data_IF_590408730947
#
_entry.id   IF_590408730947
#
_cell.length_a   1.000
_cell.length_b   1.000
_cell.length_c   1.000
_cell.angle_alpha   90.00
_cell.angle_beta   90.00
_cell.angle_gamma   90.00
#
_symmetry.space_group_name_H-M   'P 1'
#
loop_
_entity.id
_entity.type
_entity.pdbx_description
1 polymer ?
#
# COMPACT_ATOMS: atom_id res chain seq x y z
N UNK A 1 25.28 -23.81 -37.46
CA UNK A 1 25.31 -24.71 -36.20
C UNK A 1 24.42 -23.35 -35.33
N UNK A 2 23.74 -23.92 -34.17
CA UNK A 2 23.31 -23.06 -33.27
C UNK A 2 24.11 -22.73 -32.29
N UNK A 3 24.55 -21.41 -31.62
CA UNK A 3 25.08 -20.81 -30.70
C UNK A 3 24.29 -21.42 -29.28
N UNK A 4 24.96 -22.14 -28.40
CA UNK A 4 24.37 -23.28 -27.48
C UNK A 4 25.14 -22.62 -26.33
N UNK A 5 24.34 -22.11 -24.96
CA UNK A 5 24.72 -21.22 -23.78
C UNK A 5 25.09 -22.16 -22.62
N UNK A 6 25.62 -21.58 -21.67
CA UNK A 6 26.36 -22.41 -21.02
C UNK A 6 25.71 -21.25 -19.20
N UNK A 7 25.63 -21.57 -18.32
CA UNK A 7 25.42 -20.54 -17.48
C UNK A 7 26.45 -20.31 -16.59
N UNK A 8 26.24 -18.95 -15.84
CA UNK A 8 27.50 -18.70 -15.56
C UNK A 8 28.24 -18.46 -14.14
N UNK A 9 26.97 -18.95 -13.61
CA UNK A 9 26.65 -18.94 -11.78
C UNK A 9 26.79 -20.65 -11.44
N UNK A 10 27.34 -20.98 -10.44
CA UNK A 10 27.44 -22.41 -9.89
C UNK A 10 26.03 -22.51 -9.57
N UNK A 11 25.04 -22.08 -9.73
CA UNK A 11 23.36 -22.85 -10.15
C UNK A 11 23.32 -23.66 -11.26
N UNK A 12 23.07 -24.71 -11.36
CA UNK A 12 22.64 -25.48 -12.96
C UNK A 12 20.93 -25.50 -12.80
N UNK A 13 20.24 -25.25 -11.75
CA UNK A 13 18.45 -25.58 -11.79
C UNK A 13 17.93 -24.62 -12.25
N UNK A 14 16.90 -24.49 -12.91
CA UNK A 14 15.74 -23.54 -13.42
C UNK A 14 15.08 -23.00 -11.59
N UNK A 15 15.11 -22.04 -11.41
CA UNK A 15 14.70 -21.58 -10.25
C UNK A 15 14.35 -20.66 -10.51
N UNK A 16 13.43 -19.48 -9.47
CA UNK A 16 13.23 -18.38 -9.75
C UNK A 16 13.97 -17.21 -9.47
N UNK A 17 15.01 -17.62 -8.96
CA UNK A 17 16.45 -16.56 -8.15
C UNK A 17 17.81 -16.64 -9.62
N UNK A 18 16.77 -18.02 -10.59
CA UNK A 18 17.95 -18.50 -11.32
C UNK A 18 17.54 -17.82 -13.16
N UNK A 19 16.55 -16.66 -12.90
CA UNK A 19 16.14 -16.24 -14.21
C UNK A 19 17.25 -15.71 -14.63
N UNK A 20 17.09 -15.77 -16.49
CA UNK A 20 17.82 -15.40 -17.14
C UNK A 20 17.20 -14.64 -18.31
N UNK A 21 17.74 -14.10 -18.84
CA UNK A 21 18.15 -13.81 -20.53
C UNK A 21 19.04 -13.79 -21.16
N UNK A 22 18.88 -14.38 -22.84
CA UNK A 22 19.33 -13.82 -23.79
C UNK A 22 19.93 -13.04 -24.30
N UNK A 23 21.02 -12.59 -24.65
CA UNK A 23 21.57 -10.89 -24.97
C UNK A 23 22.19 -11.11 -26.16
N UNK A 24 22.46 -10.68 -27.00
CA UNK A 24 23.24 -10.58 -27.91
C UNK A 24 24.15 -9.66 -27.36
N UNK A 25 25.89 -9.79 -27.44
CA UNK A 25 26.76 -8.86 -27.12
C UNK A 25 27.20 -8.14 -28.03
N UNK A 26 28.08 -7.26 -27.95
CA UNK A 26 28.64 -6.44 -28.98
C UNK A 26 29.85 -6.69 -30.27
N UNK A 27 30.56 -7.83 -29.13
CA UNK A 27 31.52 -8.87 -30.28
C UNK A 27 30.80 -9.93 -30.77
N UNK A 28 29.42 -10.09 -31.32
CA UNK A 28 28.68 -10.96 -31.45
C UNK A 28 27.98 -12.25 -30.96
N UNK A 29 28.46 -12.31 -30.07
CA UNK A 29 27.92 -13.67 -29.46
C UNK A 29 27.11 -13.89 -28.13
N UNK A 30 25.83 -14.50 -27.97
CA UNK A 30 25.13 -14.90 -27.18
C UNK A 30 25.20 -14.97 -25.64
N UNK A 31 24.97 -14.44 -24.95
CA UNK A 31 25.40 -14.38 -23.62
C UNK A 31 23.64 -14.83 -22.57
N UNK A 32 24.42 -15.55 -21.38
CA UNK A 32 22.92 -15.05 -20.83
C UNK A 32 22.92 -14.24 -19.14
N UNK A 33 22.17 -13.28 -19.50
CA UNK A 33 22.47 -11.99 -18.31
C UNK A 33 21.35 -12.49 -17.11
N UNK A 34 21.82 -12.19 -15.85
CA UNK A 34 20.59 -12.65 -14.82
C UNK A 34 19.85 -11.36 -14.60
N UNK A 35 18.70 -12.01 -14.83
CA UNK A 35 17.37 -11.26 -14.14
C UNK A 35 17.27 -11.33 -12.24
N UNK A 36 17.35 -10.35 -12.06
CA UNK A 36 16.79 -10.24 -10.33
C UNK A 36 14.96 -10.28 -10.41
N UNK A 37 14.97 -11.11 -8.96
CA UNK A 37 13.91 -11.19 -9.14
C UNK A 37 12.65 -9.39 -9.18
N UNK A 38 11.58 -9.97 -9.49
CA UNK A 38 10.81 -8.38 -9.48
C UNK A 38 10.38 -8.16 -8.09
N UNK A 39 10.40 -6.88 -7.70
CA UNK A 39 9.63 -6.30 -6.33
C UNK A 39 8.61 -6.15 -6.76
N UNK A 40 7.47 -6.34 -5.55
CA UNK A 40 6.17 -5.76 -5.48
C UNK A 40 6.16 -4.41 -5.03
N UNK A 41 4.98 -3.92 -6.21
CA UNK A 41 4.94 -2.49 -5.88
C UNK A 41 3.75 -1.98 -4.53
N UNK A 42 4.19 -0.72 -4.25
CA UNK A 42 3.56 -0.50 -2.76
C UNK A 42 2.57 -0.65 -2.76
N UNK A 43 1.83 -0.97 -2.20
CA UNK A 43 0.24 -1.00 -1.77
C UNK A 43 -0.59 -0.99 -0.89
N UNK A 44 -1.84 -0.04 -1.05
CA UNK A 44 -2.49 0.39 0.25
C UNK A 44 -2.87 -0.55 1.44
N UNK A 45 -2.51 -0.78 2.96
CA UNK A 45 -2.90 -1.52 3.71
C UNK A 45 -4.49 -2.13 3.63
N UNK A 46 -5.46 -1.21 3.30
CA UNK A 46 -6.56 -1.70 3.52
C UNK A 46 -7.11 -2.01 2.05
N UNK A 47 -7.06 -0.90 1.16
CA UNK A 47 -7.61 -1.01 -0.40
C UNK A 47 -6.96 -1.72 -1.58
N UNK A 48 -5.32 -2.15 -0.89
CA UNK A 48 -4.58 -3.07 -1.74
C UNK A 48 -4.21 -2.28 -3.20
N UNK A 49 -4.61 -1.23 -3.42
CA UNK A 49 -4.11 -0.24 -4.66
C UNK A 49 -2.99 0.63 -4.44
N UNK A 50 -2.26 0.83 -5.99
CA UNK A 50 -0.84 0.58 -5.88
C UNK A 50 -0.89 2.87 -5.24
N UNK A 51 -0.14 2.89 -4.58
CA UNK A 51 0.30 3.85 -3.13
C UNK A 51 0.86 5.34 -4.52
N UNK A 52 1.02 6.62 -3.63
CA UNK A 52 1.34 7.97 -4.26
C UNK A 52 1.59 8.47 -3.01
N UNK A 53 2.59 9.30 -3.03
CA UNK A 53 3.03 10.01 -1.86
C UNK A 53 2.85 11.00 -1.85
N UNK A 54 2.95 11.96 -2.33
CA UNK A 54 2.59 13.80 -2.18
C UNK A 54 1.03 14.26 -1.27
N UNK A 55 0.93 13.18 -0.13
CA UNK A 55 -0.27 13.79 0.57
C UNK A 55 -0.02 13.01 2.12
N UNK A 56 -1.37 13.41 3.01
CA UNK A 56 -1.31 12.55 4.20
C UNK A 56 -1.34 11.22 3.87
N UNK A 57 -0.78 10.53 4.95
CA UNK A 57 -0.43 9.36 4.39
C UNK A 57 0.02 8.07 2.79
N UNK A 58 0.39 9.20 2.26
CA UNK A 58 0.29 8.66 0.60
C UNK A 58 1.14 7.70 0.82
N UNK A 59 2.08 7.42 1.37
CA UNK A 59 2.86 5.97 1.17
C UNK A 59 2.54 5.07 2.40
N UNK A 60 1.60 4.85 2.93
CA UNK A 60 0.75 4.05 3.32
C UNK A 60 -0.69 3.76 3.29
N UNK A 61 -1.53 4.50 2.58
CA UNK A 61 -2.93 4.59 2.63
C UNK A 61 -3.23 5.76 0.93
N UNK A 62 -4.45 5.10 0.31
CA UNK A 62 -5.10 5.25 -0.79
C UNK A 62 -5.97 6.92 -0.53
N UNK A 63 -6.03 7.23 -1.82
CA UNK A 63 -6.92 8.45 -1.29
C UNK A 63 -8.49 8.72 -0.36
N UNK A 64 -8.83 7.66 -1.37
CA UNK A 64 -10.34 6.98 -0.61
C UNK A 64 -10.08 6.53 0.70
N UNK A 65 -9.34 6.02 1.08
CA UNK A 65 -9.10 5.23 2.43
C UNK A 65 -9.10 6.90 3.43
N UNK A 66 -7.76 7.42 2.94
CA UNK A 66 -7.52 8.76 4.02
C UNK A 66 -8.60 9.79 3.62
N UNK A 67 -9.75 10.17 2.95
CA UNK A 67 -10.87 10.33 2.51
C UNK A 67 -11.95 10.32 4.33
N UNK A 68 -11.74 8.91 3.99
CA UNK A 68 -13.15 7.86 4.73
C UNK A 68 -12.46 8.52 6.34
N UNK A 69 -10.87 8.31 6.51
CA UNK A 69 -10.55 8.66 8.09
C UNK A 69 -10.65 10.12 8.03
N UNK A 70 -10.42 11.32 7.25
CA UNK A 70 -10.67 12.37 7.68
C UNK A 70 -12.40 12.46 7.96
N UNK A 71 -13.34 11.92 7.01
CA UNK A 71 -14.72 12.27 7.27
C UNK A 71 -14.92 11.62 8.38
N UNK A 72 -14.53 10.16 8.75
CA UNK A 72 -15.29 9.58 9.66
C UNK A 72 -14.74 10.20 11.31
N UNK A 73 -13.31 10.29 11.44
CA UNK A 73 -12.83 11.54 12.58
C UNK A 73 -13.76 12.16 12.85
N UNK A 74 -13.90 13.21 11.47
CA UNK A 74 -14.43 14.49 11.98
C UNK A 74 -16.27 14.50 12.51
N UNK A 75 -16.99 13.44 11.72
CA UNK A 75 -18.48 13.05 12.40
C UNK A 75 -18.41 12.40 13.69
N UNK A 76 -17.21 11.75 13.94
CA UNK A 76 -17.73 10.84 15.55
C UNK A 76 -16.94 12.18 16.75
N UNK A 77 -16.44 12.88 16.21
CA UNK A 77 -16.05 14.28 17.18
C UNK A 77 -17.42 14.58 17.36
N UNK A 78 -18.07 15.43 16.49
CA UNK A 78 -19.12 16.19 15.79
C UNK A 78 -20.41 15.32 17.08
N UNK A 79 -20.44 14.03 16.97
CA UNK A 79 -21.38 12.95 17.35
C UNK A 79 -21.18 13.42 18.78
N UNK A 80 -19.98 13.53 19.23
CA UNK A 80 -19.37 13.13 20.56
C UNK A 80 -19.89 14.47 21.45
N UNK A 81 -19.63 15.17 20.49
CA UNK A 81 -19.95 16.86 21.18
C UNK A 81 -21.40 17.08 20.97
N UNK A 82 -22.48 16.55 20.26
CA UNK A 82 -23.92 16.40 20.33
C UNK A 82 -24.20 15.48 21.62
N UNK A 83 -23.82 14.66 21.85
CA UNK A 83 -23.89 13.61 22.64
C UNK A 83 -23.37 14.07 24.44
N UNK A 84 -22.77 15.10 24.36
CA UNK A 84 -21.97 15.47 25.46
C UNK A 84 -23.32 17.07 26.38
N UNK A 85 -23.58 17.61 24.86
CA UNK A 85 -24.52 18.59 25.11
C UNK A 85 -26.04 18.14 25.78
N UNK A 86 -26.74 17.14 24.71
CA UNK A 86 -27.54 16.78 25.05
C UNK A 86 -28.27 15.96 26.46
N UNK A 87 -26.96 15.35 26.96
CA UNK A 87 -26.52 14.85 28.39
C UNK A 87 -26.74 15.93 29.45
N UNK A 88 -26.08 17.36 28.72
CA UNK A 88 -26.07 18.26 29.97
C UNK A 88 -27.65 18.95 30.17
N UNK A 89 -28.21 19.33 28.92
CA UNK A 89 -29.19 19.40 28.87
C UNK A 89 -30.49 19.12 29.71
N UNK A 90 -30.37 17.66 29.56
CA UNK A 90 -31.59 16.74 30.11
C UNK A 90 -30.90 16.59 31.85
N UNK A 91 -29.80 16.97 32.01
CA UNK A 91 -29.18 16.88 33.88
C UNK A 91 -29.79 18.42 34.16
N UNK A 92 -30.27 19.56 33.33
CA UNK A 92 -30.76 20.57 34.12
C UNK A 92 -31.98 20.60 33.85
N UNK A 93 -32.83 20.17 32.77
CA UNK A 93 -34.25 19.73 33.14
C UNK A 93 -34.92 19.25 33.95
N UNK A 94 -34.16 18.57 34.67
CA UNK A 94 -34.55 17.45 35.73
C UNK A 94 -34.42 18.50 37.08
N UNK A 95 -33.75 19.14 37.06
CA UNK A 95 -33.45 19.83 38.24
C UNK A 95 -34.24 20.94 38.37
N UNK A 96 -34.93 21.39 37.73
CA UNK A 96 -36.02 22.87 38.03
C UNK A 96 -37.58 21.99 38.85
N UNK A 97 -37.54 22.57 40.06
CA UNK A 97 -38.79 22.29 40.70
C UNK A 97 -39.51 22.34 40.10
N UNK A 98 -40.96 21.42 39.94
CA UNK A 98 -42.06 21.70 39.63
C UNK A 98 -42.54 22.47 40.69
N UNK A 99 -43.31 23.84 40.07
CA UNK A 99 -44.05 24.84 40.88
C UNK A 99 -45.10 23.94 41.19
#
# INVERSE_FOLDING_TARGET
MVQRLVFRRRLSYNTRSNRRRIVRTPGGRLVYQYLKKPKKVPRCGMCKERLRVKRAYGGVLCHKCVKEKIVRAFLIEEQKIVVKVLKAQQGASKAKPKK
#
